data_IF_849505226175
#
_entry.id   IF_849505226175
#
_cell.length_a   1.000
_cell.length_b   1.000
_cell.length_c   1.000
_cell.angle_alpha   90.00
_cell.angle_beta   90.00
_cell.angle_gamma   90.00
#
_symmetry.space_group_name_H-M   'P 1'
#
loop_
_entity.id
_entity.type
_entity.pdbx_description
1 polymer ?
#
# COMPACT_ATOMS: atom_id res chain seq x y z
N UNK A 1 8.48 -19.06 -16.98
CA UNK A 1 9.05 -19.05 -15.67
C UNK A 1 8.05 -19.26 -14.57
N UNK A 2 8.37 -19.78 -13.92
CA UNK A 2 7.46 -20.04 -12.53
C UNK A 2 7.90 -19.13 -10.98
N UNK A 3 7.12 -18.12 -10.92
CA UNK A 3 6.90 -17.23 -9.48
C UNK A 3 6.00 -17.62 -8.24
N UNK A 4 6.93 -17.72 -6.99
CA UNK A 4 5.92 -18.09 -6.04
C UNK A 4 6.03 -17.09 -4.94
N UNK A 5 4.85 -16.31 -4.53
CA UNK A 5 4.94 -15.30 -4.36
C UNK A 5 4.45 -15.66 -2.52
N UNK A 6 5.33 -15.21 -1.39
CA UNK A 6 4.86 -15.21 -0.16
C UNK A 6 4.38 -13.87 0.65
N UNK A 7 3.26 -13.53 0.80
CA UNK A 7 2.47 -12.45 1.43
C UNK A 7 1.70 -12.77 2.40
N UNK A 8 1.91 -13.12 3.54
CA UNK A 8 1.14 -13.62 5.01
C UNK A 8 -0.48 -12.53 4.34
N UNK A 9 -0.16 -11.69 3.98
CA UNK A 9 -1.36 -10.74 4.14
C UNK A 9 -2.61 -10.74 3.07
N UNK A 10 -2.20 -11.29 1.77
CA UNK A 10 -2.73 -11.56 0.56
C UNK A 10 -4.23 -11.96 0.38
N UNK A 11 -4.61 -12.82 1.52
CA UNK A 11 -6.11 -13.18 1.21
C UNK A 11 -7.25 -12.02 1.09
N UNK A 12 -6.95 -11.38 1.79
CA UNK A 12 -7.71 -10.10 0.92
C UNK A 12 -7.70 -9.86 -0.01
N UNK A 13 -6.74 -9.69 -1.14
CA UNK A 13 -6.42 -9.66 -2.21
C UNK A 13 -7.09 -10.67 -3.42
N UNK A 14 -7.06 -11.82 -2.57
CA UNK A 14 -7.99 -12.84 -3.60
C UNK A 14 -9.54 -12.74 -3.14
N UNK A 15 -10.55 -12.09 -2.25
CA UNK A 15 -11.65 -11.39 -2.26
C UNK A 15 -11.84 -10.52 -2.69
N UNK A 16 -11.25 -9.64 -2.95
CA UNK A 16 -11.21 -8.11 -3.66
C UNK A 16 -10.89 -8.54 -5.13
N UNK A 17 -10.06 -9.51 -5.52
CA UNK A 17 -9.59 -9.62 -6.95
C UNK A 17 -8.86 -8.43 -7.40
N UNK A 18 -8.17 -7.70 -6.58
CA UNK A 18 -7.39 -6.62 -6.20
C UNK A 18 -6.43 -6.69 -5.54
N UNK A 19 -5.35 -5.55 -5.67
CA UNK A 19 -3.92 -5.29 -4.65
C UNK A 19 -2.90 -5.75 -5.38
N UNK A 20 -1.75 -5.51 -4.66
CA UNK A 20 -0.60 -5.14 -5.32
C UNK A 20 -0.07 -6.47 -5.92
N UNK A 21 -0.08 -7.40 -5.30
CA UNK A 21 0.68 -9.26 -5.42
C UNK A 21 -1.04 -9.54 -6.70
N UNK A 22 -2.03 -9.59 -5.84
CA UNK A 22 -3.08 -9.68 -7.41
C UNK A 22 -2.67 -9.09 -8.70
N UNK A 23 -2.54 -7.97 -8.70
CA UNK A 23 -2.40 -6.96 -9.77
C UNK A 23 -1.22 -7.23 -10.55
N UNK A 24 -0.24 -7.31 -10.03
CA UNK A 24 1.30 -7.85 -10.58
C UNK A 24 1.23 -8.87 -11.09
N UNK A 25 0.34 -10.12 -10.49
CA UNK A 25 0.33 -11.64 -11.09
C UNK A 25 -0.60 -11.58 -12.08
N UNK A 26 -2.11 -11.11 -12.06
CA UNK A 26 -2.58 -10.64 -13.43
C UNK A 26 -1.90 -10.26 -14.67
N UNK A 27 -1.23 -9.47 -14.56
CA UNK A 27 -0.07 -8.97 -16.05
C UNK A 27 1.27 -9.65 -15.99
N UNK A 28 1.79 -10.14 -14.92
CA UNK A 28 3.08 -11.50 -15.13
C UNK A 28 1.80 -13.08 -15.86
N UNK A 29 1.08 -13.21 -15.66
CA UNK A 29 0.01 -14.43 -16.13
C UNK A 29 -0.05 -14.22 -17.26
N UNK A 30 -0.46 -12.76 -18.09
CA UNK A 30 -0.51 -12.52 -19.37
C UNK A 30 0.41 -12.23 -19.97
N UNK A 31 1.93 -12.14 -19.43
CA UNK A 31 2.91 -12.71 -20.31
C UNK A 31 3.54 -14.41 -20.10
N UNK A 32 2.60 -15.11 -19.81
CA UNK A 32 3.02 -16.49 -19.46
C UNK A 32 4.19 -16.95 -18.53
N UNK A 33 3.95 -16.12 -17.46
CA UNK A 33 4.47 -16.53 -16.16
C UNK A 33 3.26 -17.09 -15.46
N UNK A 34 3.98 -18.33 -14.46
CA UNK A 34 3.12 -19.12 -13.99
C UNK A 34 3.41 -18.44 -12.28
N UNK A 35 2.11 -18.18 -11.68
CA UNK A 35 2.37 -17.23 -10.34
C UNK A 35 1.35 -18.33 -9.49
N UNK A 36 2.20 -18.15 -7.89
CA UNK A 36 1.54 -18.85 -7.11
C UNK A 36 1.21 -17.85 -5.74
N UNK A 37 0.45 -17.41 -4.99
CA UNK A 37 0.07 -16.49 -3.81
C UNK A 37 0.13 -17.52 -2.60
N UNK A 38 0.91 -17.55 -2.04
CA UNK A 38 0.62 -17.97 -0.05
C UNK A 38 0.34 -17.06 0.43
N UNK A 39 -0.88 -17.14 1.18
CA UNK A 39 -0.81 -16.17 2.11
C UNK A 39 -1.66 -17.07 2.92
N UNK A 40 -1.95 -16.30 4.60
CA UNK A 40 -2.70 -17.35 5.17
C UNK A 40 -4.06 -16.93 5.17
N UNK A 41 -4.95 -17.64 5.91
CA UNK A 41 -6.36 -17.42 5.92
C UNK A 41 -7.25 -16.61 6.01
N UNK A 42 -6.98 -15.82 7.65
CA UNK A 42 -7.16 -14.08 7.54
C UNK A 42 -7.23 -13.17 7.45
N UNK A 43 -8.09 -12.50 7.38
CA UNK A 43 -8.25 -11.60 6.29
C UNK A 43 -8.15 -10.25 7.22
N UNK A 44 -7.06 -9.88 6.88
CA UNK A 44 -6.22 -8.37 7.76
C UNK A 44 -7.23 -7.50 7.78
N UNK A 45 -7.47 -6.79 9.29
CA UNK A 45 -8.74 -5.27 9.64
C UNK A 45 -10.32 -6.09 9.12
N UNK A 46 -10.46 -6.99 8.90
CA UNK A 46 -11.88 -7.70 8.77
C UNK A 46 -11.43 -8.86 10.16
N UNK A 47 -12.03 -9.05 10.82
CA UNK A 47 -12.72 -10.45 11.77
C UNK A 47 -13.28 -11.05 11.46
N UNK A 48 -13.02 -11.76 9.98
CA UNK A 48 -12.82 -12.75 9.15
C UNK A 48 -11.98 -13.58 8.39
N UNK A 49 -12.47 -14.83 8.47
CA UNK A 49 -11.09 -15.85 7.73
C UNK A 49 -11.99 -16.71 6.25
N UNK A 50 -11.05 -17.18 5.50
CA UNK A 50 -11.52 -18.02 4.47
C UNK A 50 -11.46 -19.19 5.00
N UNK A 51 -12.74 -19.60 4.57
CA UNK A 51 -13.43 -21.25 5.38
C UNK A 51 -12.41 -22.56 5.06
N UNK A 52 -11.41 -22.97 5.43
CA UNK A 52 -10.73 -24.24 4.79
C UNK A 52 -11.11 -25.43 5.47
N UNK A 53 -12.38 -25.82 4.64
CA UNK A 53 -13.32 -27.30 5.25
C UNK A 53 -12.11 -28.55 6.03
N UNK A 54 -11.48 -28.78 5.00
CA UNK A 54 -10.44 -29.94 5.08
C UNK A 54 -9.03 -29.69 5.56
N UNK A 55 -8.06 -29.37 6.41
CA UNK A 55 -6.45 -30.06 5.89
C UNK A 55 -5.96 -28.59 6.47
N UNK A 56 -4.91 -28.51 6.20
CA UNK A 56 -4.45 -27.30 5.99
C UNK A 56 -3.79 -25.96 5.48
N UNK A 57 -4.31 -26.11 4.03
CA UNK A 57 -4.45 -25.80 3.35
C UNK A 57 -5.73 -25.40 2.26
N UNK A 58 -6.04 -24.48 1.29
CA UNK A 58 -6.72 -24.46 0.60
C UNK A 58 -5.90 -24.31 -0.86
N UNK A 59 -6.34 -24.59 -2.24
CA UNK A 59 -5.49 -23.74 -3.53
C UNK A 59 -6.80 -23.40 -4.28
N UNK A 60 -7.31 -22.14 -4.47
CA UNK A 60 -8.03 -21.15 -4.62
C UNK A 60 -7.59 -20.41 -6.42
N UNK A 61 -8.33 -20.31 -7.40
CA UNK A 61 -7.95 -19.12 -8.37
C UNK A 61 -9.14 -18.27 -8.41
N UNK A 62 -8.29 -17.03 -8.45
CA UNK A 62 -9.02 -16.18 -9.15
C UNK A 62 -9.70 -15.81 -10.65
N UNK A 63 -10.56 -15.00 -10.83
CA UNK A 63 -11.29 -14.93 -12.04
C UNK A 63 -10.30 -14.37 -13.13
N UNK A 64 -9.16 -13.80 -12.31
CA UNK A 64 -7.91 -13.29 -13.66
C UNK A 64 -6.55 -14.45 -13.73
N UNK A 65 -7.06 -15.64 -13.09
CA UNK A 65 -6.26 -16.85 -13.60
C UNK A 65 -5.15 -16.55 -12.48
N UNK A 66 -5.29 -16.01 -11.18
CA UNK A 66 -4.39 -15.77 -10.27
C UNK A 66 -4.46 -17.09 -8.80
N UNK A 67 -3.39 -17.53 -8.86
CA UNK A 67 -3.44 -19.14 -7.96
C UNK A 67 -3.09 -18.36 -6.53
N UNK A 68 -4.04 -18.97 -5.47
CA UNK A 68 -3.42 -18.71 -3.67
C UNK A 68 -3.81 -20.05 -3.25
N UNK A 69 -2.73 -20.06 -2.65
CA UNK A 69 -2.46 -21.21 -1.77
C UNK A 69 -2.76 -21.06 -0.57
N UNK A 70 -4.02 -20.86 0.02
CA UNK A 70 -4.12 -20.48 1.84
C UNK A 70 -4.38 -21.50 2.42
N UNK A 71 -3.71 -20.90 3.60
CA UNK A 71 -3.31 -21.70 4.91
C UNK A 71 -3.56 -21.16 6.07
N UNK A 72 -4.00 -21.87 6.15
CA UNK A 72 -4.85 -22.13 7.94
C UNK A 72 -4.09 -21.62 8.89
N UNK A 73 -4.36 -20.79 9.70
CA UNK A 73 -3.19 -19.65 10.40
C UNK A 73 -4.13 -19.94 11.75
N UNK A 74 -3.44 -19.27 12.78
CA UNK A 74 -3.88 -19.58 14.62
C UNK A 74 -4.98 -17.68 14.34
N UNK A 75 -5.84 -17.67 14.32
CA UNK A 75 -6.78 -16.15 14.21
C UNK A 75 -6.13 -15.55 15.30
N UNK A 76 -6.32 -14.34 15.17
CA UNK A 76 -6.16 -12.96 16.03
C UNK A 76 -7.26 -11.88 15.92
N UNK A 77 -7.87 -11.30 16.71
CA UNK A 77 -8.92 -10.19 16.94
C UNK A 77 -7.84 -8.80 17.08
N UNK A 78 -6.37 -8.35 18.05
CA UNK A 78 -6.07 -7.24 18.09
C UNK A 78 -4.64 -7.52 17.01
N UNK A 79 -4.01 -6.20 17.32
CA UNK A 79 -2.58 -6.22 17.35
C UNK A 79 -1.87 -6.50 18.76
N UNK A 80 -1.79 -7.81 19.13
CA UNK A 80 -1.17 -8.00 20.56
C UNK A 80 -0.27 -8.94 19.98
N UNK A 81 0.23 -10.06 21.28
CA UNK A 81 1.05 -11.24 21.10
C UNK A 81 -0.15 -11.90 19.92
N UNK A 82 -1.24 -11.97 20.37
CA UNK A 82 -2.06 -13.27 19.38
C UNK A 82 -1.32 -12.95 17.84
N UNK A 83 -1.29 -12.01 17.60
CA UNK A 83 -0.80 -11.35 16.34
C UNK A 83 0.52 -11.85 16.05
N UNK A 84 1.12 -11.47 16.95
CA UNK A 84 2.81 -12.39 16.71
C UNK A 84 2.82 -13.99 16.77
N UNK A 85 2.03 -14.74 17.46
CA UNK A 85 1.65 -15.94 17.12
C UNK A 85 1.30 -16.37 15.80
N UNK A 86 0.14 -15.97 15.45
CA UNK A 86 0.43 -15.62 14.17
C UNK A 86 0.82 -15.80 12.97
N UNK A 87 1.82 -14.88 12.89
CA UNK A 87 3.30 -14.75 12.27
C UNK A 87 4.04 -15.88 12.14
N UNK A 88 4.03 -15.72 13.72
CA UNK A 88 4.97 -17.40 13.80
C UNK A 88 4.08 -18.43 12.86
N UNK A 89 3.20 -18.87 13.37
CA UNK A 89 2.39 -19.75 12.58
C UNK A 89 2.82 -19.60 11.21
N UNK A 90 2.31 -18.64 10.53
CA UNK A 90 2.34 -18.54 9.35
C UNK A 90 3.63 -18.87 8.65
N UNK A 91 5.06 -18.23 9.47
CA UNK A 91 6.38 -18.73 8.99
C UNK A 91 6.72 -19.94 8.85
N UNK A 92 6.17 -21.06 9.94
CA UNK A 92 6.37 -22.54 9.64
C UNK A 92 5.38 -23.43 8.75
N UNK A 93 4.45 -22.80 8.62
CA UNK A 93 3.11 -23.44 7.83
C UNK A 93 3.14 -23.32 6.38
N UNK A 94 3.74 -22.14 5.86
CA UNK A 94 3.76 -21.35 4.82
C UNK A 94 5.14 -22.22 4.37
N UNK A 95 6.16 -22.79 4.92
CA UNK A 95 7.59 -23.39 4.34
C UNK A 95 7.16 -24.99 4.45
N UNK A 96 6.35 -25.49 5.27
CA UNK A 96 5.54 -26.56 5.03
C UNK A 96 4.69 -27.05 4.33
N UNK A 97 3.78 -25.94 3.82
CA UNK A 97 3.14 -26.28 2.68
C UNK A 97 3.97 -25.87 1.09
N UNK A 98 4.39 -24.90 1.09
CA UNK A 98 5.55 -25.08 -0.17
C UNK A 98 6.09 -25.96 -0.19
N UNK A 99 6.91 -26.83 0.70
CA UNK A 99 7.51 -27.96 0.50
C UNK A 99 6.68 -28.88 -0.15
N UNK A 100 5.48 -29.12 0.37
CA UNK A 100 4.61 -30.30 0.13
C UNK A 100 4.00 -30.22 -1.49
N UNK A 101 3.68 -28.57 -2.24
CA UNK A 101 3.36 -28.04 -3.33
C UNK A 101 4.85 -28.62 -4.56
N UNK A 102 5.86 -28.20 -3.99
CA UNK A 102 7.31 -28.61 -4.35
C UNK A 102 7.66 -30.06 -4.81
N UNK A 103 7.32 -30.70 -4.10
CA UNK A 103 6.98 -32.19 -4.23
C UNK A 103 6.02 -32.91 -5.12
N UNK A 104 5.03 -32.02 -5.49
CA UNK A 104 4.00 -32.62 -6.49
C UNK A 104 4.21 -31.80 -7.68
N UNK A 105 4.03 -30.89 -7.83
CA UNK A 105 4.45 -29.73 -8.84
C UNK A 105 5.52 -28.77 -9.19
N UNK A 106 6.87 -29.69 -8.74
CA UNK A 106 7.99 -29.19 -8.81
C UNK A 106 8.07 -27.44 -8.03
N UNK A 107 9.37 -27.50 -8.01
CA UNK A 107 9.94 -25.92 -7.42
C UNK A 107 9.74 -24.99 -8.41
N UNK A 108 9.80 -23.79 -7.97
CA UNK A 108 9.44 -21.99 -8.68
C UNK A 108 11.28 -22.03 -9.17
N UNK A 109 11.30 -21.09 -9.91
CA UNK A 109 12.59 -20.40 -10.58
C UNK A 109 12.55 -19.25 -10.00
N UNK A 110 11.73 -18.80 -8.91
CA UNK A 110 12.15 -17.61 -7.85
C UNK A 110 11.02 -17.42 -6.76
N UNK A 111 11.44 -17.00 -5.57
CA UNK A 111 10.71 -16.58 -4.71
C UNK A 111 10.62 -15.25 -4.96
N UNK A 112 9.69 -14.45 -4.79
CA UNK A 112 9.42 -12.79 -3.81
C UNK A 112 8.60 -13.09 -2.96
N UNK A 113 9.33 -12.98 -2.03
CA UNK A 113 8.77 -12.38 -0.58
C UNK A 113 8.55 -11.55 0.20
N UNK A 114 7.75 -11.30 0.18
CA UNK A 114 6.86 -9.97 0.44
C UNK A 114 6.95 -9.85 2.14
N UNK A 115 7.45 -8.27 2.26
CA UNK A 115 7.13 -8.16 4.27
C UNK A 115 5.67 -7.32 4.45
N UNK A 116 5.35 -7.70 5.14
CA UNK A 116 4.29 -7.25 6.16
C UNK A 116 5.50 -6.98 7.24
N UNK A 117 5.65 -7.96 7.96
CA UNK A 117 6.66 -8.57 8.74
C UNK A 117 8.06 -9.09 8.08
N UNK A 118 8.83 -9.19 8.66
CA UNK A 118 10.21 -9.83 8.56
C UNK A 118 9.81 -11.18 8.62
N UNK A 119 9.02 -12.06 9.56
CA UNK A 119 9.42 -13.82 9.05
C UNK A 119 8.69 -14.19 7.88
N UNK A 120 7.94 -13.14 7.15
CA UNK A 120 7.11 -13.45 5.62
C UNK A 120 8.60 -13.87 4.78
N UNK A 121 9.96 -12.54 4.85
CA UNK A 121 10.77 -12.49 4.15
C UNK A 121 11.76 -13.83 4.65
N UNK A 122 12.13 -14.14 6.10
CA UNK A 122 12.82 -15.42 6.25
C UNK A 122 12.22 -16.29 5.81
N UNK A 123 10.68 -16.78 5.47
CA UNK A 123 10.62 -17.57 4.99
C UNK A 123 10.59 -18.00 3.79
N UNK A 124 10.79 -17.40 2.79
CA UNK A 124 10.76 -17.13 1.50
C UNK A 124 12.25 -17.28 1.19
N UNK A 125 13.33 -16.85 2.36
CA UNK A 125 14.91 -17.22 2.01
C UNK A 125 15.44 -18.72 2.26
N UNK A 126 14.55 -18.70 3.25
CA UNK A 126 14.68 -20.37 3.95
C UNK A 126 14.31 -21.68 3.28
N UNK A 127 13.38 -21.44 2.34
CA UNK A 127 12.47 -21.68 1.49
C UNK A 127 13.93 -21.91 0.25
N UNK A 128 14.09 -21.00 -0.61
CA UNK A 128 14.82 -20.74 -1.33
C UNK A 128 16.19 -21.31 -1.56
N UNK A 129 16.97 -20.95 -0.61
CA UNK A 129 18.12 -21.62 0.04
C UNK A 129 18.25 -22.84 -0.05
N UNK A 130 16.93 -23.41 1.09
CA UNK A 130 16.55 -24.96 0.54
C UNK A 130 16.67 -25.85 -0.61
N UNK A 131 15.88 -25.28 -1.54
CA UNK A 131 15.51 -25.92 -2.87
C UNK A 131 16.90 -25.07 -3.77
N UNK A 132 17.28 -24.83 -3.47
CA UNK A 132 18.79 -23.84 -4.56
C UNK A 132 18.25 -22.64 -5.24
N UNK A 133 17.24 -21.81 -5.27
CA UNK A 133 16.68 -21.10 -6.33
C UNK A 133 16.67 -19.55 -5.59
N UNK A 134 16.97 -18.70 -6.14
CA UNK A 134 16.99 -17.19 -5.54
C UNK A 134 15.45 -16.51 -5.53
N UNK A 135 16.04 -16.25 -4.12
CA UNK A 135 14.95 -15.22 -3.64
C UNK A 135 15.18 -13.82 -3.55
N UNK A 136 14.12 -12.42 -4.42
CA UNK A 136 14.03 -11.18 -4.01
C UNK A 136 13.14 -10.99 -2.76
N UNK A 137 13.44 -9.79 -2.13
CA UNK A 137 13.46 -9.93 -1.14
C UNK A 137 12.44 -8.35 -1.16
N UNK A 138 11.04 -8.11 -0.54
CA UNK A 138 10.07 -6.97 -1.12
C UNK A 138 9.98 -6.12 0.41
N UNK A 139 9.87 -4.82 0.47
CA UNK A 139 9.91 -4.06 1.59
C UNK A 139 9.18 -3.50 1.27
N UNK A 140 7.97 -3.87 2.01
CA UNK A 140 7.26 -2.71 1.98
C UNK A 140 6.93 -1.47 3.12
N UNK A 141 7.49 -2.06 4.22
CA UNK A 141 7.35 -0.86 5.49
C UNK A 141 9.21 -1.08 5.70
N UNK A 142 9.65 -0.08 6.68
CA UNK A 142 10.70 -0.58 7.09
C UNK A 142 10.53 -0.62 8.81
N UNK A 143 11.27 -2.31 8.70
CA UNK A 143 11.27 -2.73 10.17
C UNK A 143 12.39 -2.95 10.72
N UNK A 144 13.33 -2.36 12.05
CA UNK A 144 11.74 -1.57 13.04
C UNK A 144 11.64 -0.24 12.67
N UNK A 145 12.38 0.90 11.99
CA UNK A 145 12.76 1.84 11.56
C UNK A 145 11.53 2.31 11.63
N UNK A 146 10.09 1.94 11.16
CA UNK A 146 8.90 2.43 11.36
C UNK A 146 8.26 2.21 13.11
N UNK A 147 8.54 1.61 13.40
CA UNK A 147 8.20 1.48 14.97
C UNK A 147 9.51 2.23 16.50
N UNK A 148 10.12 2.87 15.41
CA UNK A 148 11.38 3.65 16.14
C UNK A 148 10.44 5.03 15.89
N UNK A 149 10.54 5.22 14.58
CA UNK A 149 9.95 6.77 14.06
C UNK A 149 8.20 7.00 14.60
N UNK A 150 7.70 6.05 14.92
CA UNK A 150 6.04 6.17 15.68
C UNK A 150 6.37 6.19 17.27
N UNK A 151 7.75 6.02 17.66
CA UNK A 151 7.92 6.12 19.03
C UNK A 151 7.42 4.86 20.14
N UNK A 152 7.20 3.62 19.26
CA UNK A 152 6.77 2.24 19.88
C UNK A 152 7.91 1.71 20.40
N UNK A 153 9.29 2.12 19.82
CA UNK A 153 10.53 1.01 19.60
C UNK A 153 11.39 2.17 20.27
N UNK A 154 12.48 2.09 20.90
CA UNK A 154 13.81 2.99 20.84
C UNK A 154 15.27 1.99 20.34
N UNK A 155 15.13 2.58 19.58
CA UNK A 155 16.51 2.42 19.08
C UNK A 155 18.25 1.99 20.21
N UNK A 156 17.92 2.29 21.14
CA UNK A 156 19.19 2.32 22.24
C UNK A 156 18.94 0.68 22.62
N UNK A 157 17.63 0.25 22.72
CA UNK A 157 17.05 -1.24 23.44
C UNK A 157 17.63 -2.27 22.58
N UNK A 158 18.36 -2.66 23.57
CA UNK A 158 18.97 -4.12 23.09
C UNK A 158 18.12 -5.12 21.63
N UNK A 159 16.77 -5.32 22.06
CA UNK A 159 15.66 -5.96 20.99
C UNK A 159 15.88 -5.18 19.54
N UNK A 160 14.91 -3.35 19.97
CA UNK A 160 15.45 -2.95 18.72
C UNK A 160 17.17 -3.07 17.60
N UNK A 161 18.02 -3.05 18.28
CA UNK A 161 19.40 -3.64 17.36
C UNK A 161 19.47 -4.79 16.84
N UNK A 162 18.91 -5.71 17.68
CA UNK A 162 18.46 -7.18 16.79
C UNK A 162 17.57 -7.31 15.86
N UNK A 163 16.83 -6.55 15.94
CA UNK A 163 15.89 -6.15 14.84
C UNK A 163 16.72 -5.77 13.73
N UNK A 164 17.06 -5.08 13.77
CA UNK A 164 18.50 -4.05 12.69
C UNK A 164 19.00 -5.50 12.39
N UNK A 165 20.02 -5.76 13.29
CA UNK A 165 20.59 -6.66 12.61
C UNK A 165 20.02 -7.76 11.96
N UNK A 166 18.84 -8.55 12.00
CA UNK A 166 17.72 -9.63 11.54
C UNK A 166 17.53 -8.70 9.99
N UNK A 167 17.10 -7.55 9.86
CA UNK A 167 17.14 -6.75 8.77
C UNK A 167 17.63 -6.45 7.95
N UNK A 168 19.21 -6.15 8.37
CA UNK A 168 20.26 -6.63 8.00
C UNK A 168 20.85 -8.03 6.67
N UNK A 169 20.38 -8.96 8.30
CA UNK A 169 20.68 -9.78 7.40
C UNK A 169 19.66 -10.50 6.31
N UNK A 170 18.82 -10.33 6.34
CA UNK A 170 17.75 -10.85 5.61
C UNK A 170 18.19 -9.84 3.75
N UNK A 171 18.62 -8.53 3.87
CA UNK A 171 18.99 -7.86 3.07
C UNK A 171 20.39 -8.57 2.24
N UNK A 172 20.92 -9.41 3.29
CA UNK A 172 22.95 -9.50 2.89
C UNK A 172 22.17 -10.76 1.88
N UNK A 173 21.69 -11.74 2.64
CA UNK A 173 21.04 -12.71 1.78
C UNK A 173 20.19 -13.29 0.70
N UNK A 174 19.17 -12.13 0.42
CA UNK A 174 18.66 -12.01 -0.47
C UNK A 174 19.53 -11.64 -1.99
N UNK A 175 19.20 -11.89 -3.25
CA UNK A 175 19.61 -12.21 -4.04
C UNK A 175 19.53 -10.80 -5.06
N UNK A 176 17.80 -10.11 -4.30
CA UNK A 176 17.98 -8.84 -4.45
C UNK A 176 16.79 -8.28 -3.57
N UNK A 177 17.10 -7.03 -3.37
CA UNK A 177 15.86 -6.23 -2.58
C UNK A 177 15.23 -5.45 -3.16
N UNK A 178 13.78 -5.51 -3.35
CA UNK A 178 12.97 -4.64 -3.57
C UNK A 178 12.35 -3.83 -2.47
N UNK A 179 12.13 -2.08 -3.17
CA UNK A 179 11.77 -1.63 -2.47
C UNK A 179 10.31 -0.72 -2.37
N UNK A 180 9.36 -0.51 -2.01
CA UNK A 180 8.02 0.12 -2.10
C UNK A 180 8.21 1.49 -2.27
N UNK A 181 9.04 2.58 -1.30
CA UNK A 181 9.77 3.32 -1.41
C UNK A 181 10.96 3.82 -2.31
N UNK A 182 10.72 4.81 -2.76
CA UNK A 182 11.98 5.17 -4.08
C UNK A 182 13.41 5.16 -3.23
N UNK A 183 13.48 5.91 -1.81
CA UNK A 183 14.53 5.78 -0.95
C UNK A 183 15.17 4.37 -0.85
N UNK A 184 15.41 3.45 -1.25
CA UNK A 184 15.71 2.30 -0.54
C UNK A 184 17.10 2.30 -0.85
N UNK A 185 17.71 2.79 -2.22
CA UNK A 185 19.23 2.90 -0.98
C UNK A 185 19.82 4.14 -0.64
N UNK A 186 18.56 4.61 -0.23
CA UNK A 186 19.32 5.95 0.67
C UNK A 186 19.03 5.70 2.51
N UNK A 187 18.30 4.52 2.23
CA UNK A 187 18.07 3.83 3.73
C UNK A 187 19.21 2.60 4.03
N UNK A 188 19.40 2.04 2.82
CA UNK A 188 20.77 1.18 3.26
C UNK A 188 22.09 1.89 3.26
N UNK A 189 22.09 2.91 2.79
CA UNK A 189 23.39 3.76 3.21
C UNK A 189 23.49 4.69 4.51
N UNK A 190 22.43 5.08 4.67
CA UNK A 190 21.80 5.44 6.25
C UNK A 190 22.23 4.80 7.21
N UNK A 191 21.73 3.73 6.92
CA UNK A 191 22.19 2.66 7.94
C UNK A 191 23.53 1.75 7.68
N UNK A 192 24.38 2.58 6.87
CA UNK A 192 25.80 1.61 6.86
C UNK A 192 26.10 0.48 6.34
N UNK A 193 25.07 0.22 5.50
CA UNK A 193 24.99 -1.13 5.04
C UNK A 193 25.63 -1.74 3.78
N UNK A 194 25.93 -0.58 2.74
CA UNK A 194 26.46 -0.73 1.34
C UNK A 194 27.41 -2.03 1.45
N UNK A 195 28.14 -1.81 1.99
CA UNK A 195 29.10 -3.13 1.64
C UNK A 195 28.79 -4.26 1.75
N UNK A 196 27.47 -4.63 2.93
CA UNK A 196 27.38 -6.18 2.65
C UNK A 196 25.74 -6.13 1.57
N UNK A 197 25.35 -4.98 1.29
CA UNK A 197 24.04 -5.26 0.58
C UNK A 197 24.34 -4.30 -0.25
N UNK A 198 24.88 -4.49 -2.11
CA UNK A 198 25.52 -3.72 -2.68
C UNK A 198 23.94 -3.23 -3.36
N UNK A 199 24.09 -1.65 -3.84
CA UNK A 199 23.39 -1.21 -4.38
C UNK A 199 22.66 -1.46 -6.03
N UNK A 200 23.43 -2.22 -6.42
CA UNK A 200 22.97 -2.51 -8.05
C UNK A 200 21.89 -3.96 -7.89
N UNK A 201 21.72 -4.71 -6.42
CA UNK A 201 20.35 -5.34 -6.30
C UNK A 201 19.47 -5.06 -5.44
N UNK A 202 19.52 -3.72 -5.25
CA UNK A 202 18.20 -2.71 -4.63
C UNK A 202 17.75 -2.03 -5.79
N UNK A 203 16.44 -2.85 -5.77
CA UNK A 203 15.19 -1.92 -6.58
C UNK A 203 14.45 -1.67 -6.14
N UNK A 204 13.68 -0.45 -6.95
CA UNK A 204 12.58 0.36 -6.58
C UNK A 204 11.41 -0.25 -7.55
N UNK A 205 10.03 -0.75 -6.61
CA UNK A 205 8.73 -1.21 -7.31
C UNK A 205 7.89 -0.28 -6.07
N UNK A 206 6.92 0.68 -6.78
CA UNK A 206 5.91 1.01 -5.72
C UNK A 206 4.75 0.67 -5.73
N UNK A 207 3.93 0.48 -4.96
CA UNK A 207 2.57 0.36 -5.19
C UNK A 207 1.79 1.04 -6.26
N UNK A 208 0.78 0.91 -6.99
CA UNK A 208 0.43 1.46 -8.04
C UNK A 208 -1.16 1.44 -8.29
N UNK A 209 -1.59 1.36 -9.64
CA UNK A 209 -3.14 1.13 -10.37
C UNK A 209 -3.17 0.44 -11.05
N UNK A 210 -3.95 0.00 -11.20
CA UNK A 210 -4.55 -1.04 -12.53
C UNK A 210 -5.76 -0.13 -13.24
N UNK A 211 -5.16 0.71 -13.89
CA UNK A 211 -5.75 1.66 -15.09
C UNK A 211 -7.17 0.55 -16.08
N UNK A 212 -6.74 -0.02 -16.04
CA UNK A 212 -7.56 -0.90 -16.79
C UNK A 212 -8.98 -0.93 -15.89
N UNK A 213 -8.69 -1.39 -15.14
CA UNK A 213 -10.10 -2.04 -14.02
C UNK A 213 -10.83 -0.72 -13.31
N UNK A 214 -9.73 0.79 -13.13
CA UNK A 214 -9.83 2.06 -12.56
C UNK A 214 -11.15 2.60 -13.44
N UNK A 215 -10.59 2.35 -15.19
CA UNK A 215 -11.82 3.14 -15.65
C UNK A 215 -12.79 2.05 -15.86
N UNK A 216 -12.84 0.83 -15.90
CA UNK A 216 -13.75 -0.22 -16.35
C UNK A 216 -14.50 0.13 -14.73
N UNK A 217 -14.94 0.49 -13.61
CA UNK A 217 -14.74 0.74 -12.36
C UNK A 217 -15.89 1.52 -12.31
N UNK A 218 -15.12 2.85 -12.93
CA UNK A 218 -15.58 4.41 -12.76
C UNK A 218 -16.83 4.02 -13.90
N UNK A 219 -16.49 3.73 -14.82
CA UNK A 219 -18.18 3.33 -15.70
C UNK A 219 -19.16 2.33 -15.71
N UNK A 220 -18.89 1.59 -14.14
CA UNK A 220 -19.82 0.17 -14.58
C UNK A 220 -20.28 0.42 -13.35
N UNK A 221 -19.34 0.60 -12.02
CA UNK A 221 -20.08 0.44 -10.14
C UNK A 221 -20.33 2.10 -10.03
N UNK A 222 -21.20 2.31 -10.73
CA UNK A 222 -22.02 4.02 -9.90
C UNK A 222 -22.64 3.63 -9.07
N UNK A 223 -22.82 4.98 -8.19
CA UNK A 223 -23.31 4.91 -6.86
C UNK A 223 -24.62 6.29 -6.82
N UNK A 224 -25.63 5.91 -6.38
CA UNK A 224 -26.65 6.74 -5.86
C UNK A 224 -26.67 7.54 -4.68
N UNK A 225 -25.79 9.21 -4.63
CA UNK A 225 -25.24 9.30 -3.34
C UNK A 225 -25.25 10.71 -3.59
N UNK A 226 -26.44 11.38 -3.10
CA UNK A 226 -26.97 12.53 -3.26
C UNK A 226 -25.76 14.14 -3.08
N UNK A 227 -24.73 13.80 -2.06
CA UNK A 227 -23.66 14.72 -2.31
C UNK A 227 -22.63 14.70 -3.15
N UNK A 228 -22.41 13.36 -3.87
CA UNK A 228 -21.51 13.32 -5.07
C UNK A 228 -22.17 14.36 -6.26
N UNK A 229 -23.64 14.63 -6.42
CA UNK A 229 -24.00 15.40 -7.38
C UNK A 229 -24.35 16.88 -7.40
N UNK A 230 -23.57 17.55 -5.98
CA UNK A 230 -24.05 18.45 -5.32
C UNK A 230 -23.19 19.61 -6.96
N UNK A 231 -23.39 21.15 -6.48
CA UNK A 231 -22.53 22.09 -7.06
C UNK A 231 -21.34 22.51 -6.43
N UNK A 232 -21.24 21.73 -4.80
CA UNK A 232 -20.34 22.46 -4.52
C UNK A 232 -19.12 21.71 -4.73
N UNK A 233 -17.71 22.11 -4.27
CA UNK A 233 -16.35 21.90 -4.34
C UNK A 233 -16.26 20.79 -3.56
N UNK A 234 -16.02 19.81 -3.58
CA UNK A 234 -16.15 18.18 -3.05
C UNK A 234 -14.75 17.61 -2.91
N UNK A 235 -14.01 17.99 -1.71
CA UNK A 235 -12.90 17.47 -1.41
C UNK A 235 -13.06 15.99 -0.77
N UNK A 236 -12.29 14.77 -1.26
CA UNK A 236 -12.05 13.48 -1.14
C UNK A 236 -11.37 12.73 -0.35
N UNK A 237 -11.75 12.22 0.93
CA UNK A 237 -10.72 11.21 1.60
C UNK A 237 -11.17 9.94 1.47
N UNK A 238 -10.35 8.91 0.95
CA UNK A 238 -10.88 7.42 0.81
C UNK A 238 -9.85 6.68 1.57
N UNK A 239 -10.15 6.16 2.37
CA UNK A 239 -9.35 4.96 3.46
C UNK A 239 -9.65 4.99 4.62
N UNK A 240 -8.81 4.43 5.69
CA UNK A 240 -8.82 4.02 6.84
C UNK A 240 -8.91 5.41 8.00
N UNK A 241 -9.84 5.33 8.66
CA UNK A 241 -10.24 6.53 9.71
C UNK A 241 -9.41 6.05 11.01
N UNK A 242 -7.81 5.74 10.86
CA UNK A 242 -7.13 5.79 12.28
C UNK A 242 -5.95 6.69 13.19
N UNK A 243 -5.83 6.69 13.96
CA UNK A 243 -4.59 7.92 13.90
C UNK A 243 -3.59 8.56 13.40
N UNK A 244 -3.19 7.27 12.87
CA UNK A 244 -2.10 7.48 12.28
C UNK A 244 -2.70 7.91 10.21
N UNK A 245 -3.32 8.50 10.15
CA UNK A 245 -3.64 9.10 9.14
C UNK A 245 -4.87 10.03 9.13
N UNK A 246 -4.10 10.81 10.61
CA UNK A 246 -4.51 12.08 11.09
C UNK A 246 -6.22 12.45 10.81
N UNK A 247 -7.35 12.17 10.30
CA UNK A 247 -8.47 12.38 9.85
C UNK A 247 -9.01 13.03 10.57
N UNK A 248 -8.68 13.53 12.07
CA UNK A 248 -8.86 14.52 13.07
C UNK A 248 -8.60 15.89 12.40
N UNK A 249 -7.62 15.93 11.31
CA UNK A 249 -7.12 17.33 10.78
C UNK A 249 -8.12 17.84 9.35
N UNK A 250 -9.21 16.82 9.14
CA UNK A 250 -9.93 17.15 8.12
C UNK A 250 -11.42 17.75 9.14
N UNK A 251 -11.99 17.45 10.02
CA UNK A 251 -12.48 17.67 11.04
C UNK A 251 -12.04 19.53 11.55
N UNK A 252 -10.89 19.45 11.89
CA UNK A 252 -9.90 20.91 12.42
C UNK A 252 -10.55 21.70 10.78
N UNK A 253 -10.16 20.81 9.58
CA UNK A 253 -10.22 22.10 8.58
C UNK A 253 -11.57 22.77 8.25
N UNK A 254 -12.66 21.56 8.86
CA UNK A 254 -13.97 21.74 8.11
C UNK A 254 -14.70 22.68 9.04
N UNK A 255 -13.78 23.07 10.22
CA UNK A 255 -14.05 24.03 10.97
C UNK A 255 -13.98 25.48 10.78
N UNK A 256 -12.79 25.32 10.39
CA UNK A 256 -12.09 26.47 9.87
C UNK A 256 -12.52 27.26 9.05
N UNK A 257 -13.03 26.10 7.73
CA UNK A 257 -13.95 26.92 6.62
C UNK A 257 -15.02 27.12 6.69
N UNK A 258 -16.02 26.71 7.35
CA UNK A 258 -17.59 27.08 7.98
C UNK A 258 -16.92 28.44 8.80
N UNK A 259 -16.18 28.59 9.54
CA UNK A 259 -16.01 29.60 10.16
C UNK A 259 -15.56 30.64 9.68
N UNK A 260 -15.05 30.52 8.69
CA UNK A 260 -14.86 31.49 7.49
C UNK A 260 -15.85 31.85 6.72
N UNK A 261 -16.76 31.52 6.81
CA UNK A 261 -17.96 31.84 5.63
C UNK A 261 -18.13 30.44 4.61
N UNK A 262 -17.40 29.83 4.16
CA UNK A 262 -17.35 28.61 3.16
C UNK A 262 -17.97 28.18 3.31
N UNK A 263 -19.18 28.10 2.53
CA UNK A 263 -20.22 27.23 2.37
C UNK A 263 -20.41 26.06 0.96
N UNK A 264 -19.65 26.40 0.10
CA UNK A 264 -19.39 25.82 -0.90
C UNK A 264 -18.24 24.75 -1.23
N UNK A 265 -17.56 24.58 -0.32
CA UNK A 265 -16.36 23.13 0.26
C UNK A 265 -17.31 21.97 0.50
N UNK A 266 -17.21 20.59 0.54
CA UNK A 266 -17.31 20.01 1.57
C UNK A 266 -16.70 18.98 1.35
N UNK A 267 -16.14 18.40 2.14
CA UNK A 267 -15.01 17.06 2.95
C UNK A 267 -16.17 15.94 2.74
N UNK A 268 -16.13 15.00 1.96
CA UNK A 268 -16.76 13.88 1.87
C UNK A 268 -15.95 12.40 2.85
N UNK A 269 -15.42 11.96 3.73
CA UNK A 269 -14.88 10.77 4.31
C UNK A 269 -15.61 9.06 4.10
N UNK A 270 -15.02 9.04 3.07
CA UNK A 270 -15.01 7.60 2.55
C UNK A 270 -14.35 6.30 3.57
N UNK A 271 -15.19 5.73 4.45
CA UNK A 271 -14.07 4.30 5.29
C UNK A 271 -14.55 4.25 6.77
N UNK A 272 -13.73 3.55 7.40
CA UNK A 272 -13.94 2.63 8.32
C UNK A 272 -13.36 2.93 9.18
N UNK A 273 -12.87 2.85 10.76
CA UNK A 273 -11.79 2.64 11.55
C UNK A 273 -12.39 2.87 12.80
N UNK A 274 -11.25 2.90 14.12
CA UNK A 274 -11.53 2.84 15.45
C UNK A 274 -11.89 4.46 15.57
N UNK A 275 -11.77 5.15 15.25
CA UNK A 275 -11.71 7.37 15.43
C UNK A 275 -13.29 7.49 14.68
N UNK A 276 -14.01 6.62 13.95
CA UNK A 276 -14.99 7.66 13.46
C UNK A 276 -15.85 7.84 14.10
N UNK A 277 -16.19 7.30 14.88
CA UNK A 277 -17.36 7.56 15.70
C UNK A 277 -16.95 8.54 16.93
N UNK A 278 -16.08 8.48 17.08
CA UNK A 278 -15.66 10.06 17.88
C UNK A 278 -15.63 11.14 17.12
N UNK A 279 -15.11 11.30 15.67
CA UNK A 279 -15.21 12.18 14.90
C UNK A 279 -16.26 12.51 14.42
N UNK A 280 -17.19 11.54 14.23
CA UNK A 280 -18.82 12.34 14.21
C UNK A 280 -19.54 12.62 15.26
N UNK A 281 -19.36 12.71 16.66
CA UNK A 281 -19.66 12.98 17.55
C UNK A 281 -19.11 14.10 17.76
N UNK A 282 -17.48 14.98 17.22
CA UNK A 282 -16.84 16.15 17.43
C UNK A 282 -17.33 17.12 16.47
N UNK A 283 -17.86 16.23 15.47
CA UNK A 283 -18.72 17.45 14.18
C UNK A 283 -20.13 18.04 14.55
N UNK A 284 -20.75 16.77 14.76
CA UNK A 284 -22.16 16.72 15.86
C UNK A 284 -21.91 18.36 16.73
N UNK A 285 -20.99 18.25 17.58
CA UNK A 285 -20.71 18.78 19.15
C UNK A 285 -20.70 20.29 18.52
N UNK A 286 -19.50 20.39 17.34
CA UNK A 286 -19.42 21.50 16.77
C UNK A 286 -20.38 21.95 15.68
N UNK A 287 -21.59 21.48 15.63
CA UNK A 287 -22.44 21.79 14.19
C UNK A 287 -22.00 22.15 12.94
N UNK A 288 -20.74 20.99 12.65
CA UNK A 288 -20.51 21.10 11.47
C UNK A 288 -20.74 20.62 10.41
N UNK A 289 -21.48 21.25 9.02
CA UNK A 289 -22.68 20.76 8.05
C UNK A 289 -21.53 20.82 6.59
N UNK A 290 -20.69 20.62 6.61
CA UNK A 290 -19.51 21.13 5.37
C UNK A 290 -18.67 19.77 5.47
N UNK A 291 -18.92 18.72 6.57
CA UNK A 291 -17.81 17.45 6.58
C UNK A 291 -18.90 15.97 6.35
N UNK A 292 -18.62 15.44 5.69
CA UNK A 292 -20.24 14.20 5.91
C UNK A 292 -19.29 12.56 6.13
N UNK A 293 -19.08 11.76 7.15
CA UNK A 293 -18.83 10.47 7.33
C UNK A 293 -19.43 9.71 6.49
N UNK A 294 -19.31 9.29 5.39
CA UNK A 294 -20.01 8.47 4.36
C UNK A 294 -19.89 6.61 4.62
N UNK A 295 -18.61 6.57 5.31
CA UNK A 295 -19.03 4.97 5.98
C UNK A 295 -18.13 4.41 4.98
N UNK A 296 -17.84 2.79 5.43
CA UNK A 296 -17.25 1.99 4.33
C UNK A 296 -17.72 1.71 3.08
N UNK A 297 -17.21 1.55 1.88
CA UNK A 297 -18.07 1.20 0.38
C UNK A 297 -17.08 0.08 0.38
N UNK A 298 -17.31 -0.69 -0.58
CA UNK A 298 -17.02 -2.19 -1.93
C UNK A 298 -16.16 -1.50 -2.42
N UNK A 299 -14.97 -1.68 -2.41
CA UNK A 299 -13.55 -1.23 -3.22
C UNK A 299 -14.04 -1.19 -4.79
N UNK A 300 -14.87 -1.85 -5.40
CA UNK A 300 -15.19 -1.54 -6.71
C UNK A 300 -15.85 0.18 -6.71
N UNK A 301 -16.26 0.54 -6.10
CA UNK A 301 -17.22 1.64 -6.24
C UNK A 301 -15.95 3.17 -5.68
N UNK A 302 -14.84 2.70 -5.01
CA UNK A 302 -14.05 3.92 -4.88
C UNK A 302 -14.09 4.51 -6.00
N UNK A 303 -13.46 3.55 -7.44
CA UNK A 303 -12.97 4.78 -8.67
C UNK A 303 -13.91 5.64 -8.94
N UNK A 304 -15.50 5.24 -8.70
CA UNK A 304 -16.33 6.30 -8.85
C UNK A 304 -16.80 7.29 -7.74
N UNK A 305 -16.03 7.03 -6.49
CA UNK A 305 -16.16 8.15 -5.39
C UNK A 305 -15.11 9.28 -6.22
N UNK A 306 -14.06 8.62 -6.39
CA UNK A 306 -12.90 9.55 -6.43
C UNK A 306 -13.65 10.48 -8.01
N UNK A 307 -14.01 9.39 -8.89
CA UNK A 307 -14.50 10.42 -9.98
C UNK A 307 -14.91 11.82 -10.05
N UNK A 308 -15.71 11.83 -8.80
CA UNK A 308 -16.79 13.26 -8.46
C UNK A 308 -16.02 13.96 -7.80
N UNK A 309 -14.94 13.57 -6.85
CA UNK A 309 -14.23 14.46 -6.17
C UNK A 309 -13.52 15.69 -7.34
N UNK A 310 -13.34 16.77 -6.63
CA UNK A 310 -12.90 18.42 -7.38
C UNK A 310 -11.27 18.10 -6.75
N UNK A 311 -10.69 17.82 -5.28
CA UNK A 311 -9.51 17.71 -4.79
C UNK A 311 -10.15 16.21 -4.16
N UNK A 312 -8.48 15.95 -4.09
CA UNK A 312 -8.03 14.55 -2.86
C UNK A 312 -7.47 14.86 -1.87
N UNK A 313 -7.83 14.37 -0.46
CA UNK A 313 -6.68 14.76 0.64
C UNK A 313 -5.98 13.54 1.00
N UNK A 314 -5.14 13.42 1.62
CA UNK A 314 -4.52 12.80 2.19
C UNK A 314 -3.63 13.05 3.21
N UNK A 315 -4.09 13.27 4.54
CA UNK A 315 -3.54 13.44 6.06
C UNK A 315 -2.96 12.64 6.62
N UNK A 316 -1.70 12.59 7.03
CA UNK A 316 -1.08 11.50 7.67
C UNK A 316 -0.36 12.14 9.18
N UNK A 317 0.34 11.36 10.13
CA UNK A 317 1.19 11.07 11.16
C UNK A 317 2.30 11.63 10.64
N UNK A 318 3.23 12.82 10.66
CA UNK A 318 4.12 13.49 10.27
C UNK A 318 5.47 12.40 10.86
N UNK A 319 6.24 11.85 9.93
CA UNK A 319 7.63 10.80 10.47
C UNK A 319 8.84 11.27 9.40
N UNK A 320 9.79 11.45 10.31
CA UNK A 320 11.31 11.27 9.11
C UNK A 320 11.13 10.20 7.92
N UNK A 321 10.46 9.41 7.90
CA UNK A 321 10.61 8.21 6.90
C UNK A 321 9.92 8.87 5.56
N UNK A 322 9.58 10.06 5.59
CA UNK A 322 8.82 11.08 4.19
C UNK A 322 10.34 11.05 3.01
N UNK A 323 11.51 11.05 3.44
CA UNK A 323 12.76 11.46 3.13
C UNK A 323 13.48 10.46 1.99
N UNK A 324 12.57 8.72 2.65
CA UNK A 324 12.88 7.78 1.78
C UNK A 324 11.47 7.65 0.35
N UNK A 325 10.93 8.59 0.37
CA UNK A 325 9.79 8.53 0.04
C UNK A 325 8.39 7.97 0.52
N UNK A 326 7.15 7.39 -0.40
CA UNK A 326 6.09 6.83 0.13
C UNK A 326 5.36 6.08 -0.69
N UNK A 327 4.85 4.48 -0.67
CA UNK A 327 4.37 4.36 -1.33
C UNK A 327 2.81 3.78 -1.19
N UNK A 328 1.80 4.46 -0.65
CA UNK A 328 0.47 4.48 -0.17
C UNK A 328 -0.51 4.84 -1.26
N UNK A 329 -1.09 3.79 -1.52
CA UNK A 329 -2.28 2.91 -1.84
C UNK A 329 -2.77 3.87 -3.07
N UNK A 330 -3.25 4.91 -1.93
CA UNK A 330 -4.24 5.84 -2.17
C UNK A 330 -3.89 7.09 -3.17
N UNK A 331 -2.32 7.05 -3.12
CA UNK A 331 -2.10 8.13 -3.45
C UNK A 331 -2.17 7.88 -5.64
N UNK A 332 -2.08 6.32 -6.11
CA UNK A 332 -1.85 6.39 -6.96
C UNK A 332 -3.36 5.84 -7.60
N UNK A 333 -4.38 5.49 -6.61
CA UNK A 333 -5.75 5.43 -7.13
C UNK A 333 -6.47 7.19 -7.35
N UNK A 334 -5.84 7.94 -6.55
CA UNK A 334 -6.46 9.88 -6.65
C UNK A 334 -5.28 10.05 -8.34
N UNK A 335 -4.06 10.01 -8.56
CA UNK A 335 -3.24 10.14 -9.25
C UNK A 335 -4.49 9.28 -10.71
N UNK A 336 -5.05 8.41 -10.46
CA UNK A 336 -5.81 7.50 -11.62
C UNK A 336 -7.21 8.24 -12.37
N UNK A 337 -8.03 8.95 -10.78
CA UNK A 337 -9.03 9.71 -11.10
C UNK A 337 -8.80 10.77 -11.97
N UNK A 338 -7.70 11.28 -11.95
CA UNK A 338 -7.33 12.37 -12.52
C UNK A 338 -7.94 14.11 -11.79
N UNK A 339 -7.23 13.89 -10.51
CA UNK A 339 -8.07 15.01 -9.87
C UNK A 339 -6.99 15.90 -8.76
N UNK A 340 -6.44 16.57 -8.92
CA UNK A 340 -5.00 17.40 -7.85
C UNK A 340 -5.47 16.67 -6.09
N UNK A 341 -3.88 16.58 -6.02
CA UNK A 341 -4.22 15.58 -4.26
C UNK A 341 -3.64 17.02 -3.47
N UNK A 342 -4.35 17.23 -2.48
CA UNK A 342 -3.10 17.48 -1.15
C UNK A 342 -2.96 17.16 -0.05
N UNK A 343 -1.84 17.27 0.44
CA UNK A 343 -1.44 16.52 1.74
C UNK A 343 -0.67 17.16 2.20
N UNK A 344 -0.78 17.01 3.88
CA UNK A 344 0.11 17.81 5.10
C UNK A 344 1.33 16.71 5.46
N UNK A 345 1.73 16.49 3.99
CA UNK A 345 3.18 15.38 4.49
C UNK A 345 4.61 15.77 3.59
N UNK A 346 5.95 16.15 4.11
CA UNK A 346 6.81 16.29 3.51
C UNK A 346 7.44 14.44 2.96
N UNK A 347 7.30 14.94 1.60
CA UNK A 347 7.55 13.51 0.56
C UNK A 347 9.21 13.90 0.06
N UNK A 348 9.97 15.05 0.74
CA UNK A 348 11.83 14.74 0.52
C UNK A 348 12.10 15.20 -0.82
N UNK A 349 12.84 14.77 -1.47
CA UNK A 349 13.31 14.93 -2.86
C UNK A 349 12.88 13.69 -3.83
N UNK A 350 11.61 12.54 -2.90
CA UNK A 350 11.04 11.76 -3.77
C UNK A 350 9.66 12.29 -3.63
N UNK A 351 9.18 12.99 -3.85
CA UNK A 351 8.01 13.69 -3.89
C UNK A 351 7.21 13.53 -5.35
N UNK A 352 6.15 12.73 -5.87
CA UNK A 352 5.58 12.27 -7.47
C UNK A 352 4.94 13.37 -7.01
N UNK A 353 4.51 14.40 -6.37
CA UNK A 353 2.99 15.27 -6.49
C UNK A 353 3.70 16.59 -7.14
N UNK A 354 4.91 16.88 -6.51
CA UNK A 354 5.83 17.97 -6.77
C UNK A 354 6.49 17.41 -8.46
N UNK A 355 6.73 16.23 -8.40
CA UNK A 355 7.69 15.83 -9.63
C UNK A 355 7.05 16.00 -11.25
N UNK A 356 5.32 15.12 -10.62
CA UNK A 356 4.54 15.94 -12.43
C UNK A 356 3.78 17.03 -12.13
N UNK A 357 3.57 17.76 -10.92
CA UNK A 357 3.00 18.95 -10.69
C UNK A 357 1.28 18.90 -10.97
N UNK A 358 1.02 17.81 -10.00
CA UNK A 358 -0.36 17.41 -9.95
C UNK A 358 -1.19 17.46 -8.62
N UNK A 359 -0.44 18.36 -7.55
CA UNK A 359 -1.08 18.96 -6.34
C UNK A 359 0.06 19.75 -5.28
N UNK A 360 -0.14 19.29 -4.07
CA UNK A 360 0.67 19.89 -2.88
C UNK A 360 0.58 19.28 -2.10
N UNK A 361 2.18 19.17 -2.04
CA UNK A 361 2.59 18.32 -0.71
C UNK A 361 3.68 19.15 -0.30
N UNK A 362 3.35 19.03 1.21
CA UNK A 362 4.35 20.43 1.86
C UNK A 362 3.38 20.25 3.68
N UNK A 363 4.70 20.36 4.52
CA UNK A 363 4.13 20.26 6.08
C UNK A 363 3.66 22.06 6.08
N UNK A 364 2.66 21.99 6.58
CA UNK A 364 1.79 23.46 7.49
C UNK A 364 1.81 23.54 8.85
N UNK A 365 2.73 24.89 8.92
CA UNK A 365 2.67 25.45 10.38
C UNK A 365 1.53 25.06 10.92
N UNK A 366 0.27 25.20 10.23
CA UNK A 366 -0.88 25.29 11.05
C UNK A 366 -1.95 25.21 9.75
N UNK A 367 -3.07 24.35 10.40
CA UNK A 367 -4.49 24.24 8.99
C UNK A 367 -5.05 25.35 8.40
N UNK A 368 -5.03 26.76 8.88
CA UNK A 368 -5.11 28.01 8.16
C UNK A 368 -4.35 28.12 6.94
N UNK A 369 -3.28 27.68 7.08
CA UNK A 369 -2.48 28.14 6.23
C UNK A 369 -2.48 26.55 4.56
N UNK A 370 -3.58 25.38 4.81
CA UNK A 370 -3.94 24.83 4.28
C UNK A 370 -4.89 25.09 3.88
N UNK A 371 -5.87 25.05 4.40
CA UNK A 371 -7.48 26.18 3.97
C UNK A 371 -6.80 26.73 3.06
N UNK A 372 -6.12 27.89 2.86
CA UNK A 372 -5.93 29.22 2.28
C UNK A 372 -5.21 28.26 0.75
N UNK A 373 -4.96 27.07 0.78
CA UNK A 373 -4.08 26.52 -0.11
C UNK A 373 -5.75 25.58 -0.97
N UNK A 374 -6.54 25.13 0.02
CA UNK A 374 -7.67 24.39 -0.56
C UNK A 374 -8.40 25.59 -0.77
N UNK A 375 -8.98 26.81 -0.88
CA UNK A 375 -9.69 27.61 -1.09
C UNK A 375 -9.15 28.27 -2.41
N UNK A 376 -7.79 28.79 -2.52
CA UNK A 376 -7.00 28.84 -3.99
C UNK A 376 -7.43 27.93 -5.02
N UNK A 377 -7.43 26.03 -4.76
CA UNK A 377 -7.59 25.36 -5.13
C UNK A 377 -8.97 25.64 -5.85
N UNK A 378 -9.76 25.32 -5.08
CA UNK A 378 -11.75 25.81 -5.34
C UNK A 378 -12.10 26.72 -6.08
N UNK A 379 -10.80 27.84 -6.68
CA UNK A 379 -11.34 28.88 -6.99
C UNK A 379 -10.76 29.16 -8.50
N UNK A 380 -9.79 27.89 -8.41
CA UNK A 380 -8.75 27.85 -9.98
C UNK A 380 -9.89 27.91 -11.00
N UNK A 381 -9.07 28.40 -12.14
CA UNK A 381 -9.61 28.75 -13.57
C UNK A 381 -9.65 27.20 -14.37
N UNK A 382 -10.54 26.86 -15.33
CA UNK A 382 -10.52 25.79 -15.26
C UNK A 382 -9.46 25.05 -16.07
N UNK A 383 -8.87 26.51 -16.97
CA UNK A 383 -7.62 25.66 -17.44
C UNK A 383 -6.25 25.24 -16.36
N UNK A 384 -6.18 26.14 -15.76
CA UNK A 384 -5.06 25.55 -14.37
C UNK A 384 -5.52 24.40 -13.90
N UNK A 385 -6.88 24.26 -13.32
CA UNK A 385 -7.78 23.06 -12.96
C UNK A 385 -7.18 22.02 -13.82
N UNK A 386 -7.76 22.04 -15.39
CA UNK A 386 -7.37 20.70 -16.51
C UNK A 386 -5.94 20.39 -16.17
N UNK A 387 -4.99 21.41 -16.06
CA UNK A 387 -3.24 20.97 -15.98
C UNK A 387 -3.25 20.16 -14.97
N UNK A 388 -3.63 20.41 -13.87
CA UNK A 388 -3.28 19.54 -12.68
C UNK A 388 -4.16 17.86 -12.54
N UNK A 389 -5.16 17.98 -13.41
CA UNK A 389 -5.70 16.70 -13.81
C UNK A 389 -5.06 15.89 -14.87
N UNK A 390 -4.28 16.43 -15.75
CA UNK A 390 -3.96 15.89 -16.94
C UNK A 390 -2.65 15.10 -16.59
N UNK A 391 -1.80 16.27 -15.22
CA UNK A 391 -0.27 15.30 -14.89
C UNK A 391 -1.14 14.40 -14.08
N UNK A 392 -1.97 14.69 -13.28
CA UNK A 392 -2.25 13.23 -12.05
C UNK A 392 -2.44 12.51 -13.26
N UNK A 393 -3.07 12.66 -14.16
CA UNK A 393 -3.27 11.11 -15.09
C UNK A 393 -1.69 10.70 -15.95
N UNK A 394 -1.44 11.57 -16.45
CA UNK A 394 0.23 11.41 -16.93
C UNK A 394 0.97 10.66 -15.84
N UNK A 395 0.91 11.03 -14.68
CA UNK A 395 1.63 10.46 -13.02
C UNK A 395 1.22 8.62 -13.21
N UNK A 396 -0.01 8.74 -12.97
CA UNK A 396 -0.84 7.25 -12.90
C UNK A 396 0.04 6.18 -13.46
N UNK A 397 -0.57 6.45 -15.74
CA UNK A 397 0.15 5.92 -16.06
C UNK A 397 1.77 4.87 -15.67
N UNK A 398 2.46 6.04 -15.10
CA UNK A 398 4.03 5.67 -15.17
C UNK A 398 4.24 4.33 -13.22
N UNK A 399 2.67 4.29 -12.75
CA UNK A 399 2.30 3.74 -11.36
C UNK A 399 1.39 2.31 -11.93
N UNK A 400 0.94 2.67 -13.07
CA UNK A 400 -0.18 1.46 -13.74
C UNK A 400 0.80 0.30 -13.40
N UNK A 401 0.42 -0.73 -12.60
CA UNK A 401 0.78 -2.01 -12.54
C UNK A 401 0.90 -2.90 -13.89
N UNK A 402 0.61 -2.65 -15.11
CA UNK A 402 0.79 -3.33 -16.00
C UNK A 402 2.50 -2.75 -16.56
N UNK A 403 2.65 -1.37 -16.33
CA UNK A 403 4.20 -1.04 -16.25
C UNK A 403 5.09 -1.55 -15.23
N UNK A 404 4.53 -1.91 -14.16
CA UNK A 404 5.27 -2.08 -12.72
C UNK A 404 5.71 -3.48 -13.23
N UNK A 405 4.80 -4.41 -13.42
CA UNK A 405 4.93 -6.49 -14.07
C UNK A 405 6.20 -6.41 -14.51
N UNK A 406 6.25 -5.03 -15.64
CA UNK A 406 7.29 -5.53 -16.67
C UNK A 406 8.99 -5.03 -16.01
N UNK A 407 8.67 -4.01 -15.01
CA UNK A 407 10.00 -3.58 -14.17
C UNK A 407 10.55 -4.68 -12.97
N UNK A 408 9.47 -5.93 -12.86
CA UNK A 408 9.43 -7.06 -12.18
C UNK A 408 9.82 -8.18 -12.78
N UNK A 409 9.02 -8.26 -13.85
CA UNK A 409 9.57 -9.08 -14.62
C UNK A 409 11.02 -9.32 -15.22
N UNK A 410 12.15 -7.96 -15.39
CA UNK A 410 13.17 -8.03 -16.15
C UNK A 410 14.16 -7.99 -14.91
N UNK A 411 13.66 -7.77 -13.58
CA UNK A 411 14.50 -7.69 -11.96
C UNK A 411 14.27 -9.51 -12.00
N UNK A 412 13.21 -10.03 -12.05
CA UNK A 412 13.32 -11.72 -12.00
C UNK A 412 14.23 -12.25 -12.67
N UNK A 413 14.23 -12.39 -13.99
CA UNK A 413 15.21 -12.58 -14.79
C UNK A 413 16.41 -12.77 -15.25
N UNK A 414 17.06 -11.21 -14.51
CA UNK A 414 17.99 -10.85 -14.33
C UNK A 414 19.00 -11.39 -13.26
N UNK A 415 17.86 -11.64 -11.91
CA UNK A 415 18.17 -12.08 -10.26
C UNK A 415 18.45 -13.72 -10.97
N UNK A 416 17.27 -14.09 -11.66
CA UNK A 416 17.42 -15.75 -12.30
C UNK A 416 19.11 -15.77 -12.92
N UNK A 417 19.85 -15.18 -13.85
CA UNK A 417 20.52 -15.44 -14.57
C UNK A 417 21.96 -15.51 -13.94
N UNK A 418 21.70 -14.28 -13.21
CA UNK A 418 22.95 -13.81 -12.20
C UNK A 418 23.07 -15.05 -11.32
N UNK A 419 22.01 -15.82 -10.56
CA UNK A 419 21.91 -16.88 -9.85
C UNK A 419 22.74 -17.70 -10.32
N UNK A 420 21.88 -18.36 -11.78
CA UNK A 420 22.71 -19.58 -12.63
C UNK A 420 24.50 -19.63 -13.04
N UNK A 421 24.82 -18.18 -12.58
CA UNK A 421 26.32 -18.00 -13.20
C UNK A 421 26.86 -17.83 -12.03
N UNK A 422 26.49 -17.93 -11.10
CA UNK A 422 27.05 -17.76 -9.53
C UNK A 422 27.47 -16.59 -8.82
N UNK A 423 26.53 -15.58 -9.56
CA UNK A 423 27.21 -13.70 -8.79
C UNK A 423 26.13 -13.81 -7.59
#
# INVERSE_FOLDING_TARGET
>A
MNLWIFNHYAALMYVDGAGRHHDLAKYLISKGVKVKIFCADFLHGVDEAIEIEDGKYTCKTGEDGVEYVIIKTTAYKNNGLSRIKNMIDYYFRVRKVANEIAKKEGTPDIILASSVHPLALIAGEKFAKKHRIPCLCEIRDLWPETLVELGYLSEKKLLTRLMYRGEHSIYRKSQGVIFTMPGGKDYIKDRGWQDDVPLDKVYHISNGVDLDKFRFDVGNNTMSEELLNTNKFKIVYAGSIRRVNKVDELVSIAEILQNRGNNDIDILVYGGGNQKEELESKCREASLNNIHFMGKIDKKYVPYVLSKADLTIVTIEQTNLGKYGISWNKIYEYMACGRPIITNFNLGKYNPIAEYNFGIAKVYDNLELMCDEIEAMSNLDKPSYDKYAQNACKAAHDFDYKILADRLMDIMESTIEDYKQGK
#
